data_IF_635449536860
#
_entry.id   IF_635449536860
#
_cell.length_a   1.000
_cell.length_b   1.000
_cell.length_c   1.000
_cell.angle_alpha   90.00
_cell.angle_beta   90.00
_cell.angle_gamma   90.00
#
_symmetry.space_group_name_H-M   'P 1'
#
loop_
_entity.id
_entity.type
_entity.pdbx_description
1 polymer ?
#
# COMPACT_ATOMS: atom_id res chain seq x y z
N UNK A 1 0.15 -10.50 3.62
CA UNK A 1 -0.52 -11.35 2.54
C UNK A 1 -1.64 -12.18 2.43
N UNK A 2 -2.04 -12.57 3.59
CA UNK A 2 -3.28 -12.99 4.08
C UNK A 2 -4.52 -11.97 4.11
N UNK A 3 -4.41 -10.83 4.35
CA UNK A 3 -5.82 -10.07 4.10
C UNK A 3 -5.37 -9.76 2.37
N UNK A 4 -4.43 -9.24 1.85
CA UNK A 4 -4.30 -9.47 0.55
C UNK A 4 -5.15 -10.33 -0.81
N UNK A 5 -4.75 -11.38 -0.14
CA UNK A 5 -5.27 -12.96 -0.54
C UNK A 5 -6.84 -12.51 -0.38
N UNK A 6 -7.59 -12.48 0.94
CA UNK A 6 -8.72 -12.52 0.77
C UNK A 6 -9.41 -11.42 0.02
N UNK A 7 -8.96 -9.76 0.58
CA UNK A 7 -9.93 -8.43 0.07
C UNK A 7 -8.99 -8.45 -1.42
N UNK A 8 -8.30 -9.01 -1.73
CA UNK A 8 -7.62 -8.52 -2.92
C UNK A 8 -6.80 -7.25 -2.96
N UNK A 9 -7.16 -6.42 -1.87
CA UNK A 9 -6.04 -5.10 -1.47
C UNK A 9 -5.32 -5.21 -0.48
N UNK A 10 -4.30 -4.42 -0.71
CA UNK A 10 -3.50 -4.04 0.95
C UNK A 10 -3.60 -2.23 1.23
N UNK A 11 -4.38 -1.96 1.01
CA UNK A 11 -5.07 -0.57 0.99
C UNK A 11 -5.14 -0.28 2.74
N UNK A 12 -5.52 1.15 3.35
CA UNK A 12 -6.18 1.23 4.80
C UNK A 12 -6.95 0.40 5.03
N UNK A 13 -8.18 0.20 4.06
CA UNK A 13 -9.06 -1.02 4.94
C UNK A 13 -8.68 -2.45 5.40
N UNK A 14 -7.23 -2.90 4.58
CA UNK A 14 -6.87 -4.12 4.74
C UNK A 14 -5.92 -3.96 6.47
N UNK A 15 -6.24 -2.59 6.99
CA UNK A 15 -5.40 -2.78 8.34
C UNK A 15 -6.47 -2.15 9.57
N UNK A 16 -8.11 -2.49 9.33
CA UNK A 16 -8.80 -2.06 10.19
C UNK A 16 -9.06 -3.06 11.05
N UNK A 17 -9.49 -2.94 11.84
CA UNK A 17 -9.95 -3.95 13.65
C UNK A 17 -10.91 -5.05 12.77
N UNK A 18 -11.62 -4.61 11.98
CA UNK A 18 -12.74 -5.68 11.19
C UNK A 18 -11.91 -6.86 10.27
N UNK A 19 -10.98 -6.24 9.56
CA UNK A 19 -10.14 -6.70 8.44
C UNK A 19 -8.96 -7.74 9.40
N UNK A 20 -8.19 -7.28 10.30
CA UNK A 20 -7.98 -8.01 10.87
C UNK A 20 -8.04 -9.67 11.68
N UNK A 21 -9.53 -9.07 12.20
CA UNK A 21 -10.29 -10.33 13.30
C UNK A 21 -11.29 -10.68 11.89
N UNK A 22 -10.77 -10.65 10.56
CA UNK A 22 -11.58 -11.37 9.73
C UNK A 22 -11.44 -13.05 10.08
N UNK A 23 -12.56 -13.97 10.17
CA UNK A 23 -12.05 -15.10 10.63
C UNK A 23 -11.72 -15.64 8.94
N UNK A 24 -11.48 -15.72 7.67
CA UNK A 24 -11.03 -15.87 6.33
C UNK A 24 -9.76 -15.67 6.08
N UNK A 25 -9.23 -14.52 7.21
CA UNK A 25 -7.82 -13.76 7.12
C UNK A 25 -6.85 -14.45 8.08
N UNK A 26 -8.08 -14.68 9.63
CA UNK A 26 -7.06 -15.49 10.41
C UNK A 26 -6.76 -16.61 10.01
N UNK A 27 -7.82 -17.70 9.46
CA UNK A 27 -7.68 -19.07 8.93
C UNK A 27 -6.22 -18.98 7.83
N UNK A 28 -6.44 -18.12 6.80
CA UNK A 28 -4.90 -18.06 5.99
C UNK A 28 -3.73 -18.09 6.66
N UNK A 29 -3.45 -16.66 7.45
CA UNK A 29 -2.69 -16.23 8.24
C UNK A 29 -2.13 -17.34 8.90
N UNK A 30 -2.51 -18.42 9.81
CA UNK A 30 -2.25 -19.59 10.02
C UNK A 30 -1.62 -20.13 9.45
N UNK A 31 -1.66 -19.99 7.61
CA UNK A 31 -1.02 -21.15 6.83
C UNK A 31 0.32 -20.07 5.58
N UNK A 32 0.35 -19.21 6.62
CA UNK A 32 0.92 -18.23 5.94
C UNK A 32 2.75 -18.36 7.01
N UNK A 33 3.77 -18.93 5.77
CA UNK A 33 5.48 -19.09 6.57
C UNK A 33 5.90 -17.72 5.75
N UNK A 34 6.44 -17.22 7.25
CA UNK A 34 7.64 -16.59 6.78
C UNK A 34 8.77 -17.28 6.96
N UNK A 35 10.19 -16.99 5.75
CA UNK A 35 11.11 -17.30 5.81
C UNK A 35 12.05 -16.76 5.66
N UNK A 36 13.85 -16.53 5.97
CA UNK A 36 14.59 -16.04 5.47
C UNK A 36 15.37 -16.70 4.07
N UNK A 37 15.48 -15.30 3.07
CA UNK A 37 16.08 -16.08 1.81
C UNK A 37 17.05 -15.17 1.90
N UNK A 38 18.30 -16.09 2.08
CA UNK A 38 19.77 -16.12 2.43
C UNK A 38 20.24 -15.23 0.61
N UNK A 39 19.60 -15.55 0.11
CA UNK A 39 20.03 -15.12 -1.75
C UNK A 39 19.47 -13.68 -1.50
N UNK A 40 18.48 -13.31 -1.03
CA UNK A 40 17.53 -11.78 -1.06
C UNK A 40 18.13 -11.27 -0.19
N UNK A 41 18.47 -11.61 1.22
CA UNK A 41 18.86 -10.67 2.20
C UNK A 41 20.27 -10.42 1.88
N UNK A 42 21.53 -11.32 0.74
CA UNK A 42 22.71 -10.61 0.30
C UNK A 42 22.33 -9.19 -0.53
N UNK A 43 21.29 -9.07 -1.25
CA UNK A 43 21.20 -8.56 -2.07
C UNK A 43 20.86 -6.68 -1.66
N UNK A 44 20.60 -7.02 -0.48
CA UNK A 44 20.61 -5.77 0.67
C UNK A 44 22.34 -4.86 0.87
N UNK A 45 22.39 -3.66 1.16
CA UNK A 45 21.42 -2.82 0.61
C UNK A 45 20.85 -2.16 -0.86
N UNK A 46 21.37 -3.13 -1.63
CA UNK A 46 21.21 -2.30 -3.32
C UNK A 46 19.54 -3.26 -3.84
N UNK A 47 19.03 -3.91 -3.53
CA UNK A 47 17.62 -4.77 -3.68
C UNK A 47 17.31 -5.08 -2.07
N UNK A 48 15.69 -4.62 -1.98
CA UNK A 48 14.87 -5.10 -0.71
C UNK A 48 13.84 -6.03 -1.71
N UNK A 49 14.16 -6.96 -1.82
CA UNK A 49 13.76 -8.01 -2.55
C UNK A 49 12.69 -8.65 -1.91
N UNK A 50 11.81 -9.53 -2.17
CA UNK A 50 10.55 -10.31 -1.28
C UNK A 50 10.21 -11.32 -2.54
N UNK A 51 9.86 -12.77 -2.34
CA UNK A 51 9.26 -13.77 -2.86
C UNK A 51 8.06 -14.12 -2.10
N UNK A 52 6.86 -14.55 -2.64
CA UNK A 52 5.81 -14.87 -2.83
C UNK A 52 5.43 -16.28 -3.30
N UNK A 53 5.58 -17.29 -2.56
CA UNK A 53 5.28 -18.27 -3.30
C UNK A 53 3.15 -19.07 -2.87
N UNK A 54 2.33 -19.14 -3.41
CA UNK A 54 1.39 -19.36 -3.14
C UNK A 54 0.94 -20.97 -3.91
N UNK A 55 0.67 -21.65 -3.12
CA UNK A 55 0.55 -23.72 -3.13
C UNK A 55 -0.91 -23.42 -2.66
N UNK A 56 -1.88 -23.67 -3.87
CA UNK A 56 -3.28 -24.01 -4.05
C UNK A 56 -3.59 -25.82 -4.04
N UNK A 57 -4.69 -25.68 -3.22
CA UNK A 57 -5.08 -27.11 -3.00
C UNK A 57 -5.09 -28.21 -4.12
N UNK A 58 -5.64 -27.83 -5.10
CA UNK A 58 -5.08 -28.41 -6.25
C UNK A 58 -4.00 -28.76 -6.96
N UNK A 59 -2.87 -28.42 -6.55
CA UNK A 59 -1.39 -28.94 -6.36
C UNK A 59 -0.83 -27.70 -7.49
N UNK A 60 -1.47 -26.74 -8.02
CA UNK A 60 -0.76 -25.80 -8.91
C UNK A 60 0.17 -24.90 -7.39
N UNK A 61 0.96 -24.16 -8.33
CA UNK A 61 1.88 -23.10 -7.54
C UNK A 61 2.18 -21.61 -8.45
N UNK A 62 2.24 -20.63 -8.03
CA UNK A 62 2.20 -19.37 -8.17
C UNK A 62 3.40 -18.64 -7.71
N UNK A 63 4.89 -18.62 -7.99
CA UNK A 63 5.59 -17.64 -7.32
C UNK A 63 5.22 -16.31 -7.64
N UNK A 64 5.98 -15.22 -6.81
CA UNK A 64 6.27 -14.05 -7.74
C UNK A 64 7.20 -13.23 -6.65
N UNK A 65 8.37 -12.44 -7.68
CA UNK A 65 9.41 -11.83 -6.71
C UNK A 65 9.29 -10.50 -7.29
N UNK A 66 9.65 -9.98 -6.23
CA UNK A 66 9.77 -8.21 -6.48
C UNK A 66 10.97 -7.58 -6.12
N UNK A 67 12.02 -7.05 -6.66
CA UNK A 67 12.94 -6.33 -6.41
C UNK A 67 13.18 -5.23 -5.63
N UNK A 68 12.09 -4.74 -5.78
CA UNK A 68 12.11 -2.50 -6.12
C UNK A 68 10.86 -2.63 -5.24
N UNK A 69 10.73 -2.09 -3.81
CA UNK A 69 9.70 -1.76 -3.12
C UNK A 69 8.20 -1.07 -4.14
N UNK A 70 7.44 -0.69 -4.22
CA UNK A 70 6.64 0.37 -4.96
C UNK A 70 6.85 1.65 -4.43
N UNK A 71 7.53 2.72 -5.25
CA UNK A 71 7.86 3.91 -4.80
C UNK A 71 9.42 4.42 -4.35
N UNK A 72 9.86 3.07 -4.86
CA UNK A 72 11.76 3.10 -5.64
C UNK A 72 11.86 3.87 -7.05
N UNK A 73 12.96 4.46 -7.34
CA UNK A 73 13.11 4.86 -8.65
C UNK A 73 13.10 3.88 -9.40
N UNK A 74 13.62 2.63 -9.07
CA UNK A 74 13.27 1.39 -9.87
C UNK A 74 12.22 0.61 -10.44
N UNK A 75 10.99 0.82 -9.40
CA UNK A 75 9.28 0.83 -9.27
C UNK A 75 8.84 1.69 -8.84
N UNK A 76 8.68 2.95 -9.59
CA UNK A 76 8.10 4.22 -9.66
C UNK A 76 6.50 4.00 -9.26
N UNK A 77 5.93 4.76 -7.99
CA UNK A 77 4.52 5.08 -8.28
C UNK A 77 4.66 5.93 -9.72
N UNK A 78 2.85 5.54 -9.86
CA UNK A 78 2.46 6.24 -11.24
C UNK A 78 1.63 7.73 -10.73
N UNK A 79 1.33 8.68 -11.20
CA UNK A 79 0.61 10.07 -10.71
C UNK A 79 -0.90 9.20 -10.57
N UNK A 80 -1.45 8.40 -10.78
CA UNK A 80 -3.01 8.38 -10.61
C UNK A 80 -2.71 7.17 -9.46
N UNK A 81 -1.54 5.97 -9.25
CA UNK A 81 -1.19 5.62 -8.33
C UNK A 81 -1.25 6.57 -6.69
N UNK A 82 -0.58 7.59 -7.00
CA UNK A 82 -0.79 8.76 -6.30
C UNK A 82 -1.85 9.44 -5.84
N UNK A 83 -2.33 9.52 -6.90
CA UNK A 83 -3.64 10.55 -6.62
C UNK A 83 -4.63 9.51 -5.66
N UNK A 84 -4.72 8.16 -6.21
CA UNK A 84 -5.48 7.14 -5.69
C UNK A 84 -5.30 7.52 -3.80
N UNK A 85 -4.25 6.86 -3.68
CA UNK A 85 -3.71 6.95 -2.36
C UNK A 85 -3.75 8.30 -1.57
N UNK A 86 -3.45 9.33 -1.84
CA UNK A 86 -4.01 10.51 -1.66
C UNK A 86 -5.12 10.47 -1.00
N UNK A 87 -6.73 10.72 -1.78
CA UNK A 87 -8.20 10.20 -1.99
C UNK A 87 -7.92 9.54 -0.85
N UNK A 88 -7.35 8.12 -0.99
CA UNK A 88 -7.85 7.28 0.09
C UNK A 88 -7.37 7.37 1.78
N UNK A 89 -6.21 8.12 1.74
CA UNK A 89 -5.69 8.38 3.15
C UNK A 89 -6.78 9.93 4.02
N UNK A 90 -7.31 10.70 2.32
CA UNK A 90 -7.78 11.86 3.17
C UNK A 90 -9.28 11.57 3.62
N UNK A 91 -9.97 10.81 2.85
CA UNK A 91 -11.33 10.12 2.83
C UNK A 91 -11.15 9.14 4.39
N UNK A 92 -10.54 8.55 4.90
CA UNK A 92 -10.12 7.19 5.36
C UNK A 92 -10.14 8.34 6.92
N UNK A 93 -8.95 10.00 6.68
CA UNK A 93 -9.07 10.32 7.93
C UNK A 93 -10.37 11.69 8.27
N UNK A 94 -11.53 11.23 7.27
CA UNK A 94 -12.35 11.85 7.50
C UNK A 94 -12.61 13.09 6.75
N UNK A 95 -11.57 13.62 5.35
CA UNK A 95 -12.34 14.28 5.05
C UNK A 95 -12.97 14.52 4.07
N UNK A 96 -13.88 15.56 3.53
CA UNK A 96 -14.73 15.35 2.62
C UNK A 96 -14.35 15.72 1.28
N UNK A 97 -14.59 14.88 0.60
CA UNK A 97 -14.56 14.47 -1.42
C UNK A 97 -14.05 16.21 -1.75
N UNK A 98 -14.85 16.71 -1.16
CA UNK A 98 -14.59 18.48 -2.05
C UNK A 98 -13.19 19.21 -1.61
N UNK A 99 -13.40 18.62 -0.09
CA UNK A 99 -12.21 19.71 0.57
C UNK A 99 -10.27 18.86 0.27
N UNK A 100 -10.91 17.56 0.39
CA UNK A 100 -9.27 16.57 -0.17
C UNK A 100 -9.27 17.30 -1.91
N UNK A 101 -10.10 17.32 -2.96
CA UNK A 101 -10.03 17.40 -4.33
C UNK A 101 -9.66 18.86 -4.18
N UNK A 102 -9.85 20.04 -3.74
CA UNK A 102 -9.57 21.63 -3.25
C UNK A 102 -7.83 21.44 -2.94
N UNK A 103 -7.33 20.35 -1.92
CA UNK A 103 -6.40 19.85 -1.08
C UNK A 103 -5.12 19.45 -2.31
N UNK A 104 -5.86 18.45 -3.22
CA UNK A 104 -4.94 17.93 -4.01
C UNK A 104 -4.73 19.09 -4.79
N UNK A 105 -5.51 19.79 -5.47
CA UNK A 105 -5.05 21.01 -6.39
C UNK A 105 -4.58 21.55 -5.91
N UNK A 106 -4.45 22.87 -4.50
CA UNK A 106 -3.05 23.25 -4.25
C UNK A 106 -1.71 22.73 -4.36
N UNK A 107 -1.69 21.03 -3.79
CA UNK A 107 -0.73 20.17 -3.35
C UNK A 107 0.07 20.32 -5.22
N UNK A 108 -0.76 20.64 -5.99
CA UNK A 108 -0.45 19.94 -7.58
C UNK A 108 0.14 21.52 -7.93
N UNK A 109 -0.26 22.91 -7.85
CA UNK A 109 0.35 24.01 -7.77
C UNK A 109 0.85 24.55 -6.41
N UNK A 110 2.10 23.71 -6.00
CA UNK A 110 2.60 24.31 -4.51
C UNK A 110 3.91 25.36 -4.74
N UNK A 111 4.55 25.38 -6.15
CA UNK A 111 5.10 26.57 -6.77
C UNK A 111 4.64 27.59 -6.74
N UNK A 112 3.57 27.85 -6.57
CA UNK A 112 3.12 29.36 -6.83
C UNK A 112 2.16 29.58 -4.91
N UNK A 113 2.13 28.87 -4.51
CA UNK A 113 1.67 28.53 -3.58
C UNK A 113 1.97 28.93 -1.55
N UNK A 114 1.79 29.50 -0.59
CA UNK A 114 2.35 29.30 0.94
C UNK A 114 2.40 28.71 1.41
N UNK A 115 3.65 27.84 2.12
CA UNK A 115 3.07 26.88 3.23
C UNK A 115 1.88 27.01 3.93
N UNK A 116 1.31 28.16 4.28
CA UNK A 116 0.25 28.84 5.23
C UNK A 116 -0.61 28.33 4.82
N UNK A 117 -0.99 29.18 3.30
CA UNK A 117 -2.37 28.28 2.32
C UNK A 117 -2.66 27.03 2.54
N UNK A 118 -1.87 25.68 2.39
CA UNK A 118 -1.73 25.17 2.45
C UNK A 118 -2.21 24.07 3.82
N UNK A 119 -1.86 24.73 4.79
CA UNK A 119 -2.67 24.26 6.32
C UNK A 119 -3.81 24.99 6.50
N UNK A 120 -4.14 25.94 6.03
CA UNK A 120 -5.50 26.82 6.40
C UNK A 120 -6.23 25.83 5.45
N UNK A 121 -5.81 25.42 4.52
CA UNK A 121 -7.04 23.91 3.56
C UNK A 121 -6.74 22.62 4.15
N UNK A 122 -6.17 22.54 5.28
CA UNK A 122 -6.04 20.93 5.87
C UNK A 122 -7.01 21.11 7.46
N UNK A 123 -7.67 22.64 7.38
CA UNK A 123 -7.80 22.45 8.81
C UNK A 123 -9.74 22.63 8.74
N UNK A 124 -10.17 22.11 7.42
CA UNK A 124 -11.31 22.27 7.38
C UNK A 124 -11.86 21.07 7.74
#
# INVERSE_FOLDING_TARGET
VAVACVYKECGIKAFTEEAVRDEKVLKLAKRVRVIEDVALTAMVPEKRAARVEIHFIDGKMVERQVDYPKGEPENPITNAELEKKFYELTLSGGMLYKDAAELYTHIQQYSSETVRELFETCKK
#
